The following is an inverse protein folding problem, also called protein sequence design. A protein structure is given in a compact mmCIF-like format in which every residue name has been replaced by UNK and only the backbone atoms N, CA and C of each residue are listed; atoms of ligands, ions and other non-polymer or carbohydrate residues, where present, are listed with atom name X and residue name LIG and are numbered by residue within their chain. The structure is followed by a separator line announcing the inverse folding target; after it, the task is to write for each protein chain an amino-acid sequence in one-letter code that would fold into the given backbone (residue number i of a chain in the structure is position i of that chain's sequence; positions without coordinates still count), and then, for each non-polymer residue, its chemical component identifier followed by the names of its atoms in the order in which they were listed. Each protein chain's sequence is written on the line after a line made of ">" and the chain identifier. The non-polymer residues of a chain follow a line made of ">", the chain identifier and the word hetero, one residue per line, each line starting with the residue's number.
data_IF_768345194846
#
_entry.id   IF_768345194846
#
_cell.length_a   1.000
_cell.length_b   1.000
_cell.length_c   1.000
_cell.angle_alpha   90.00
_cell.angle_beta   90.00
_cell.angle_gamma   90.00
#
_symmetry.space_group_name_H-M   'P 1'
#
loop_
_entity.id
_entity.type
_entity.pdbx_description
1 polymer ?
#
# COMPACT_ATOMS: atom_id res chain seq x y z
N UNK A 1 16.35 15.55 26.58
CA UNK A 1 15.65 16.80 27.02
C UNK A 1 15.06 17.29 28.39
N UNK A 2 14.45 18.39 28.57
CA UNK A 2 13.16 18.21 30.20
C UNK A 2 12.48 17.20 30.08
N UNK A 3 12.12 16.96 31.17
CA UNK A 3 10.86 15.58 30.88
C UNK A 3 9.53 15.95 30.34
N UNK A 4 9.21 17.44 30.36
CA UNK A 4 7.90 17.65 30.09
C UNK A 4 7.83 17.45 28.51
N UNK A 5 8.96 18.18 27.35
CA UNK A 5 9.55 17.96 26.07
C UNK A 5 9.58 16.60 25.68
N UNK A 6 9.81 15.45 26.54
CA UNK A 6 9.50 14.17 26.28
C UNK A 6 8.71 13.49 26.29
N UNK A 7 7.18 13.94 27.57
CA UNK A 7 6.16 13.24 27.65
C UNK A 7 5.52 13.87 26.21
N UNK A 8 5.30 15.67 26.15
CA UNK A 8 5.18 16.26 24.91
C UNK A 8 5.23 15.29 23.25
N UNK A 9 6.99 15.11 22.90
CA UNK A 9 6.97 14.11 22.32
C UNK A 9 6.63 12.59 22.38
N UNK A 10 6.10 11.95 23.50
CA UNK A 10 5.37 10.52 23.38
C UNK A 10 4.63 10.36 22.49
N UNK A 11 3.58 11.30 23.22
CA UNK A 11 2.36 11.29 23.53
C UNK A 11 1.97 11.67 21.73
N UNK A 12 2.70 12.65 20.88
CA UNK A 12 2.93 12.81 19.97
C UNK A 12 3.40 11.25 18.44
N UNK A 13 4.07 11.27 18.82
CA UNK A 13 4.73 9.90 18.10
C UNK A 13 3.73 8.64 18.44
N UNK A 14 3.63 8.71 19.14
CA UNK A 14 1.86 7.29 19.91
C UNK A 14 1.06 7.80 18.83
N UNK A 15 0.17 9.26 18.87
CA UNK A 15 -0.32 9.76 18.04
C UNK A 15 -0.17 9.40 16.38
N UNK A 16 0.99 9.53 16.17
CA UNK A 16 1.31 9.98 14.81
C UNK A 16 1.44 8.42 13.89
N UNK A 17 1.66 7.33 14.96
CA UNK A 17 1.81 5.67 14.66
C UNK A 17 0.18 5.27 14.48
N UNK A 18 -0.27 5.83 15.68
CA UNK A 18 -1.83 5.31 15.36
C UNK A 18 -2.62 5.45 14.38
N UNK A 19 -2.59 6.95 13.62
CA UNK A 19 -3.13 7.32 12.59
C UNK A 19 -2.90 6.41 11.47
N UNK A 20 -1.46 6.37 11.36
CA UNK A 20 -1.03 5.34 9.78
C UNK A 20 -1.71 3.71 10.30
N UNK A 21 -1.52 3.17 11.59
CA UNK A 21 -2.05 1.81 11.60
C UNK A 21 -3.41 1.73 11.63
N UNK A 22 -4.53 2.87 12.03
CA UNK A 22 -5.55 2.65 11.65
C UNK A 22 -5.96 3.10 9.97
N UNK A 23 -5.13 3.71 9.52
CA UNK A 23 -5.52 3.78 7.89
C UNK A 23 -4.67 2.62 7.32
N UNK A 24 -3.56 1.63 7.98
CA UNK A 24 -3.49 0.99 6.74
C UNK A 24 -4.91 -0.26 7.00
N UNK A 25 -5.27 -0.08 7.81
CA UNK A 25 -6.72 -1.57 7.69
C UNK A 25 -6.23 -3.18 7.58
N UNK A 26 -5.10 -3.73 7.96
CA UNK A 26 -3.99 -4.41 8.02
C UNK A 26 -2.89 -4.85 7.16
N UNK A 27 -2.83 -3.50 5.97
CA UNK A 27 -1.80 -3.84 5.42
C UNK A 27 -0.60 -3.49 5.61
N UNK A 28 -0.71 -2.97 7.73
CA UNK A 28 0.93 -2.95 8.58
C UNK A 28 1.13 -4.23 8.51
N UNK A 29 2.65 -4.64 8.21
CA UNK A 29 3.00 -5.92 8.21
C UNK A 29 3.73 -5.99 9.75
N UNK A 30 2.19 -5.63 10.86
CA UNK A 30 2.18 -5.79 12.23
C UNK A 30 2.31 -4.42 13.08
N UNK A 31 2.42 -3.99 14.02
CA UNK A 31 2.61 -2.76 15.01
C UNK A 31 3.40 -2.01 14.46
N UNK A 32 3.54 -0.79 15.46
CA UNK A 32 4.43 0.42 15.07
C UNK A 32 5.62 -0.01 16.14
N UNK A 33 6.82 0.21 15.28
CA UNK A 33 7.89 0.50 15.82
C UNK A 33 8.14 1.31 16.14
N UNK A 34 8.59 1.45 17.65
CA UNK A 34 8.89 2.76 18.25
C UNK A 34 9.99 2.86 18.73
N UNK A 35 10.48 4.03 18.87
CA UNK A 35 12.42 3.99 19.21
C UNK A 35 12.22 4.56 20.72
N UNK A 36 12.64 4.58 21.29
CA UNK A 36 12.49 5.12 22.91
C UNK A 36 14.14 5.67 23.20
N UNK A 37 13.66 7.19 24.79
CA UNK A 37 14.58 7.81 24.62
C UNK A 37 14.35 7.72 26.59
N UNK A 38 15.50 7.44 26.98
CA UNK A 38 15.16 7.25 28.48
C UNK A 38 15.26 8.52 29.36
N UNK A 39 14.26 9.20 29.95
CA UNK A 39 14.12 10.78 30.81
C UNK A 39 14.97 10.32 32.18
N UNK A 40 15.00 11.35 32.69
CA UNK A 40 15.57 11.98 33.63
C UNK A 40 15.14 11.30 35.07
N UNK A 41 13.49 10.46 34.74
CA UNK A 41 12.66 10.17 35.93
C UNK A 41 12.84 8.59 35.51
N UNK A 42 13.63 7.80 34.73
CA UNK A 42 14.39 6.67 34.93
C UNK A 42 13.08 5.73 33.69
N UNK A 43 12.26 6.36 33.28
CA UNK A 43 11.03 6.03 32.02
C UNK A 43 11.74 6.43 30.95
N UNK A 44 10.97 5.33 29.63
CA UNK A 44 11.22 5.11 28.36
C UNK A 44 9.77 6.47 27.91
N UNK A 45 10.29 7.08 26.75
CA UNK A 45 9.55 7.73 26.00
C UNK A 45 9.35 7.93 24.48
N UNK A 46 8.78 7.29 23.68
CA UNK A 46 8.58 6.97 22.63
C UNK A 46 8.87 8.63 21.19
N UNK A 47 10.17 8.58 20.54
CA UNK A 47 10.68 9.63 20.37
C UNK A 47 10.80 9.61 18.66
N UNK A 48 10.98 8.96 18.31
CA UNK A 48 9.96 8.44 17.13
C UNK A 48 9.13 6.76 16.43
N UNK A 49 8.73 6.81 15.64
CA UNK A 49 8.15 5.25 15.58
C UNK A 49 7.92 5.62 13.39
N UNK A 50 7.61 4.10 13.26
CA UNK A 50 7.19 3.66 12.00
C UNK A 50 6.01 2.88 11.73
N UNK A 51 5.10 3.15 10.95
CA UNK A 51 4.16 1.49 11.01
C UNK A 51 5.26 0.94 9.19
N UNK A 52 5.52 -0.22 9.30
CA UNK A 52 5.92 -0.88 8.02
C UNK A 52 4.55 -1.29 7.32
N UNK A 53 4.58 -0.40 6.13
CA UNK A 53 3.38 -0.76 4.79
C UNK A 53 3.47 -1.83 3.93
N UNK A 54 3.29 -2.92 3.29
CA UNK A 54 3.46 -3.88 2.49
C UNK A 54 3.49 -3.31 0.96
N UNK A 55 4.46 -2.41 0.49
CA UNK A 55 4.87 -2.05 -0.61
C UNK A 55 4.91 -2.92 -1.91
N UNK A 56 4.59 -4.57 -1.62
CA UNK A 56 4.25 -5.03 -3.08
C UNK A 56 3.60 -5.28 -4.01
N UNK A 57 3.70 -5.88 -5.17
CA UNK A 57 2.48 -5.98 -6.15
C UNK A 57 1.59 -7.11 -5.71
N UNK A 58 0.18 -7.48 -6.23
CA UNK A 58 -0.02 -8.84 -6.21
C UNK A 58 -0.05 -9.14 -7.16
N UNK A 59 0.89 -10.62 -7.46
CA UNK A 59 1.28 -11.31 -8.60
C UNK A 59 -0.04 -11.36 -9.44
N UNK A 60 -0.25 -11.59 -10.74
CA UNK A 60 -1.35 -11.79 -11.90
C UNK A 60 -2.48 -11.09 -11.91
N UNK A 61 -2.66 -9.82 -10.69
CA UNK A 61 -3.50 -9.42 -10.62
C UNK A 61 -3.61 -7.79 -10.79
N UNK A 62 -3.59 -7.26 -11.93
CA UNK A 62 -2.87 -5.42 -11.76
C UNK A 62 -4.37 -4.70 -10.91
N UNK A 63 -5.27 -5.06 -11.16
CA UNK A 63 -6.33 -4.35 -10.48
C UNK A 63 -6.64 -4.07 -8.67
N UNK A 64 -5.88 -5.66 -8.54
CA UNK A 64 -6.02 -5.81 -7.40
C UNK A 64 -4.77 -4.95 -6.71
N UNK A 65 -3.63 -5.15 -7.61
CA UNK A 65 -2.39 -4.54 -7.49
C UNK A 65 -2.80 -2.90 -7.04
N UNK A 66 -3.57 -2.33 -7.95
CA UNK A 66 -4.26 -0.73 -8.31
C UNK A 66 -4.77 -0.23 -6.81
N UNK A 67 -5.76 -1.44 -6.44
CA UNK A 67 -6.44 -1.07 -5.42
C UNK A 67 -5.57 -0.71 -3.87
N UNK A 68 -4.55 -2.19 -3.55
CA UNK A 68 -3.75 -2.09 -2.54
C UNK A 68 -2.92 -0.82 -2.96
N UNK A 69 -2.58 -0.23 -3.85
CA UNK A 69 -1.41 0.62 -3.92
C UNK A 69 -2.56 1.89 -3.64
N UNK A 70 -3.65 2.34 -3.93
CA UNK A 70 -4.19 3.71 -3.12
C UNK A 70 -4.54 3.14 -1.72
N UNK A 71 -4.72 2.10 -1.03
CA UNK A 71 -5.05 2.06 0.11
C UNK A 71 -3.85 2.44 1.26
N UNK A 72 -2.30 1.68 0.40
CA UNK A 72 -0.83 2.03 1.14
C UNK A 72 -0.56 3.80 1.14
N UNK A 73 -1.03 3.79 -0.31
CA UNK A 73 -0.68 5.37 -0.25
C UNK A 73 -1.60 6.22 0.72
N UNK A 74 -3.08 6.09 0.68
CA UNK A 74 -4.07 6.90 1.65
C UNK A 74 -2.91 6.36 3.53
N UNK A 75 -3.18 5.07 3.90
CA UNK A 75 -2.24 4.79 4.85
C UNK A 75 -1.40 5.52 5.12
N UNK A 76 0.22 5.93 4.19
CA UNK A 76 1.39 6.20 4.12
C UNK A 76 0.81 7.87 4.58
N UNK A 77 -0.20 8.56 3.88
CA UNK A 77 -0.72 10.24 4.37
C UNK A 77 -1.85 10.67 5.55
N UNK A 78 -2.08 9.19 6.30
CA UNK A 78 -2.98 9.51 6.66
C UNK A 78 -2.92 10.54 8.00
N UNK A 79 -1.52 11.01 8.93
CA UNK A 79 -1.32 11.74 9.57
C UNK A 79 -1.37 13.03 8.96
N UNK A 80 -0.98 14.17 9.74
CA UNK A 80 -1.73 15.79 9.41
C UNK A 80 -0.44 16.12 9.01
N UNK A 81 1.01 15.24 9.40
CA UNK A 81 2.20 15.76 9.28
C UNK A 81 3.07 14.81 9.04
N UNK A 82 2.80 14.18 7.54
CA UNK A 82 3.70 12.73 7.59
C UNK A 82 5.33 13.03 7.22
N UNK A 83 5.55 11.71 7.67
CA UNK A 83 6.84 12.14 7.71
C UNK A 83 8.04 12.42 6.07
N UNK A 84 9.36 12.55 6.20
CA UNK A 84 9.76 12.58 4.74
C UNK A 84 9.42 10.83 4.33
N UNK A 85 9.76 9.65 5.31
CA UNK A 85 9.52 8.29 5.36
C UNK A 85 7.95 7.68 4.64
N UNK A 86 7.10 8.60 5.33
CA UNK A 86 5.90 8.74 5.33
C UNK A 86 5.46 8.41 3.65
N UNK A 87 6.30 9.72 3.03
CA UNK A 87 6.12 10.47 1.29
C UNK A 87 6.88 9.46 1.02
N UNK A 88 7.64 9.04 1.16
CA UNK A 88 8.48 8.11 0.08
C UNK A 88 7.71 6.47 0.39
N UNK A 89 7.18 6.27 1.17
CA UNK A 89 6.11 5.40 0.81
C UNK A 89 4.90 5.27 0.35
N UNK A 90 3.92 6.36 0.30
CA UNK A 90 3.50 6.94 -0.76
C UNK A 90 3.54 7.46 -2.23
N UNK A 91 4.96 7.92 -2.48
CA UNK A 91 5.32 7.70 -3.73
C UNK A 91 5.48 6.57 -4.55
N UNK A 92 6.39 5.55 -3.66
CA UNK A 92 6.65 4.14 -3.81
C UNK A 92 4.89 3.00 -4.48
N UNK A 93 4.05 4.03 -3.71
CA UNK A 93 2.59 3.23 -3.95
C UNK A 93 2.13 4.03 -5.24
N UNK A 94 2.33 4.91 -5.23
CA UNK A 94 1.61 6.10 -6.31
C UNK A 94 2.50 5.36 -7.83
N UNK A 95 3.27 5.16 -7.47
CA UNK A 95 3.99 4.15 -9.05
C UNK A 95 3.47 2.65 -9.47
N UNK A 96 3.45 2.44 -7.83
CA UNK A 96 2.61 0.54 -8.29
C UNK A 96 1.52 0.98 -8.58
N UNK A 97 0.75 1.81 -8.66
CA UNK A 97 -0.59 2.21 -8.76
C UNK A 97 -0.72 2.71 -10.53
N UNK A 98 0.62 3.37 -10.71
CA UNK A 98 0.70 3.52 -12.22
C UNK A 98 1.05 2.68 -12.76
N UNK A 99 1.46 1.20 -12.70
CA UNK A 99 2.29 0.42 -12.85
C UNK A 99 1.30 -0.55 -13.16
N UNK A 100 0.58 -0.87 -12.45
CA UNK A 100 -0.52 -1.68 -12.28
C UNK A 100 -1.13 -1.33 -13.73
N UNK A 101 -1.94 -0.08 -13.61
CA UNK A 101 -3.31 0.45 -14.64
C UNK A 101 -2.11 0.76 -15.77
N UNK A 102 -0.80 0.55 -16.28
CA UNK A 102 -0.34 0.12 -17.44
C UNK A 102 -0.48 -1.31 -17.65
N UNK A 103 -0.53 -2.56 -16.76
CA UNK A 103 -0.97 -3.49 -17.17
C UNK A 103 -2.00 -3.99 -17.37
N UNK A 104 -3.00 -3.53 -16.51
CA UNK A 104 -4.75 -3.80 -16.93
C UNK A 104 -4.59 -3.11 -18.35
N UNK A 105 -3.99 -1.95 -18.88
CA UNK A 105 -4.29 -1.59 -20.30
C UNK A 105 -4.03 -2.47 -21.33
N UNK A 106 -3.27 -3.31 -21.16
CA UNK A 106 -2.31 -3.93 -21.57
C UNK A 106 -2.91 -5.56 -21.94
N UNK A 107 -3.09 -5.87 -20.61
CA UNK A 107 -4.17 -7.09 -20.83
C UNK A 107 -5.87 -6.78 -21.70
N UNK A 108 -6.28 -5.42 -20.93
CA UNK A 108 -7.44 -5.50 -22.08
C UNK A 108 -7.45 -5.50 -23.34
N UNK A 109 -6.23 -5.00 -24.02
CA UNK A 109 -5.85 -5.09 -25.22
C UNK A 109 -5.54 -6.46 -26.35
N UNK A 110 -5.11 -6.96 -24.99
CA UNK A 110 -5.26 -8.61 -25.64
C UNK A 110 -6.15 -9.21 -26.01
N UNK A 111 -6.74 -9.07 -24.24
CA UNK A 111 -8.46 -9.96 -24.51
C UNK A 111 -9.13 -9.29 -25.96
N UNK A 112 -9.21 -7.98 -26.37
CA UNK A 112 -9.77 -7.63 -27.36
C UNK A 112 -9.06 -8.28 -28.76
N UNK A 113 -7.44 -8.77 -28.97
CA UNK A 113 -7.22 -8.97 -29.91
C UNK A 113 -7.54 -10.52 -30.26
N UNK A 114 -7.62 -10.89 -29.47
CA UNK A 114 -8.10 -12.64 -29.04
C UNK A 114 -9.65 -12.67 -29.33
N UNK A 115 -10.54 -12.13 -29.11
CA UNK A 115 -12.06 -11.79 -29.21
C UNK A 115 -11.76 -11.51 -30.95
N UNK A 116 -11.42 -10.73 -31.39
CA UNK A 116 -11.13 -10.45 -32.75
C UNK A 116 -10.99 -11.01 -33.56
N UNK A 117 -9.74 -11.94 -33.04
CA UNK A 117 -9.03 -13.14 -33.87
C UNK A 117 -10.29 -14.30 -33.89
N UNK A 118 -10.89 -14.59 -33.53
CA UNK A 118 -12.13 -15.59 -32.98
C UNK A 118 -13.96 -15.78 -33.44
N UNK A 119 -13.75 -14.60 -34.56
CA UNK A 119 -15.15 -14.02 -34.88
C UNK A 119 -15.98 -15.03 -35.00
N UNK A 120 -15.67 -16.51 -35.57
CA UNK A 120 -16.41 -17.65 -35.52
C UNK A 120 -15.92 -19.14 -34.89
N UNK A 121 -16.52 -18.81 -33.57
CA UNK A 121 -16.46 -20.17 -32.64
C UNK A 121 -17.73 -21.25 -33.68
N UNK A 122 -17.69 -21.45 -34.97
CA UNK A 122 -18.31 -22.13 -36.28
C UNK A 122 -17.52 -23.43 -35.50
N UNK A 123 -17.88 -24.23 -34.82
CA UNK A 123 -17.50 -25.79 -34.85
C UNK A 123 -17.73 -26.18 -36.17
N UNK A 124 -16.78 -26.72 -36.97
CA UNK A 124 -17.18 -27.36 -38.46
C UNK A 124 -17.91 -28.49 -38.11
N UNK A 125 -19.46 -28.50 -38.66
CA UNK A 125 -20.42 -29.48 -38.69
C UNK A 125 -19.88 -30.71 -39.62
N UNK A 126 -19.07 -31.66 -39.18
CA UNK A 126 -18.24 -32.47 -39.80
C UNK A 126 -19.93 -33.42 -40.23
N UNK A 127 -20.48 -33.05 -41.70
CA UNK A 127 -21.47 -33.75 -42.09
C UNK A 127 -20.92 -34.43 -43.13
N UNK A 128 -21.06 -35.81 -42.51
CA UNK A 128 -20.57 -36.92 -42.83
C UNK A 128 -21.72 -37.75 -43.89
N UNK A 129 -21.49 -37.74 -45.04
CA UNK A 129 -21.90 -38.22 -45.95
C UNK A 129 -21.80 -39.59 -46.36
N UNK A 130 -22.17 -40.78 -45.49
CA UNK A 130 -22.37 -41.88 -46.24
C UNK A 130 -23.56 -42.57 -45.46
#
# INVERSE_FOLDING_TARGET
>A
MALAKLRARDRKVRAHEQAHQAAAAGLAKGGANLTFERGPDGKQYAVGGEVHIDTTPIAGNPEATARKARRIRAAALAPADPSPQDRAVAAQAAAMEAQAKQELAQERRQEQQVSDANPDGRSPRIDLYI
#
